data_IF_136201799391
#
_entry.id   IF_136201799391
#
_cell.length_a   1.000
_cell.length_b   1.000
_cell.length_c   1.000
_cell.angle_alpha   90.00
_cell.angle_beta   90.00
_cell.angle_gamma   90.00
#
_symmetry.space_group_name_H-M   'P 1'
#
loop_
_entity.id
_entity.type
_entity.pdbx_description
1 polymer ?
#
# COMPACT_ATOMS: atom_id res chain seq x y z
N UNK A 1 -3.63 79.01 1.13
CA UNK A 1 -3.15 77.62 -0.12
C UNK A 1 -2.77 76.80 0.51
N UNK A 2 -1.93 76.93 1.84
CA UNK A 2 -1.51 75.94 2.62
C UNK A 2 -2.65 74.64 3.34
N UNK A 3 -3.93 75.04 3.29
CA UNK A 3 -4.83 74.39 4.18
C UNK A 3 -5.16 72.77 3.84
N UNK A 4 -5.40 73.18 2.10
CA UNK A 4 -5.63 72.05 1.19
C UNK A 4 -4.70 71.08 0.77
N UNK A 5 -2.98 71.46 1.16
CA UNK A 5 -1.97 70.48 1.16
C UNK A 5 -1.96 69.51 1.78
N UNK A 6 -2.25 70.10 3.58
CA UNK A 6 -2.50 69.21 4.62
C UNK A 6 -3.37 68.17 4.55
N UNK A 7 -4.36 69.00 3.50
CA UNK A 7 -6.21 67.40 3.55
C UNK A 7 -6.10 66.57 2.83
N UNK A 8 -4.59 66.65 1.68
CA UNK A 8 -4.83 65.93 0.46
C UNK A 8 -3.76 64.75 0.71
N UNK A 9 -2.49 65.55 1.68
CA UNK A 9 -1.37 64.31 2.08
C UNK A 9 -2.11 63.69 3.60
N UNK A 10 -3.33 63.90 3.56
CA UNK A 10 -4.26 63.12 5.23
C UNK A 10 -4.70 61.60 4.60
N UNK A 11 -5.51 61.98 3.20
CA UNK A 11 -6.37 61.28 2.39
C UNK A 11 -5.29 60.58 1.66
N UNK A 12 -3.94 61.14 0.90
CA UNK A 12 -3.10 60.31 0.61
C UNK A 12 -2.83 58.60 1.50
N UNK A 13 -2.49 59.71 2.36
CA UNK A 13 -1.71 58.54 3.68
C UNK A 13 -2.79 57.27 4.02
N UNK A 14 -4.70 57.95 4.02
CA UNK A 14 -5.23 56.95 4.40
C UNK A 14 -5.48 55.74 3.31
N UNK A 15 -5.78 56.45 2.44
CA UNK A 15 -5.56 55.32 1.19
C UNK A 15 -4.41 54.26 0.97
N UNK A 16 -3.14 54.33 1.05
CA UNK A 16 -2.07 54.12 1.17
C UNK A 16 -2.37 53.17 2.42
N UNK A 17 -2.50 53.13 3.66
CA UNK A 17 -2.63 52.94 4.61
C UNK A 17 -4.30 51.67 4.40
N UNK A 18 -5.22 52.11 3.47
CA UNK A 18 -5.82 50.82 3.30
C UNK A 18 -5.71 49.92 2.34
N UNK A 19 -5.01 50.16 1.59
CA UNK A 19 -3.78 49.41 0.46
C UNK A 19 -3.35 48.06 1.12
N UNK A 20 -2.49 48.87 2.00
CA UNK A 20 -1.82 47.57 2.89
C UNK A 20 -2.51 46.61 3.71
N UNK A 21 -3.33 47.25 4.63
CA UNK A 21 -4.23 45.97 4.85
C UNK A 21 -5.34 45.41 4.26
N UNK A 22 -5.20 45.78 2.51
CA UNK A 22 -6.10 44.66 2.07
C UNK A 22 -4.93 43.75 0.84
N UNK A 23 -4.20 43.73 1.87
CA UNK A 23 -2.44 42.39 1.52
C UNK A 23 -2.74 41.32 2.28
N UNK A 24 -3.99 40.82 3.31
CA UNK A 24 -4.26 40.08 4.00
C UNK A 24 -4.47 38.94 2.67
N UNK A 25 -3.47 38.10 1.97
CA UNK A 25 -4.25 37.53 1.17
C UNK A 25 -4.47 36.00 1.56
N UNK A 26 -5.89 35.53 1.18
CA UNK A 26 -6.00 34.12 1.41
C UNK A 26 -5.01 33.45 1.34
N UNK A 27 -4.78 33.20 2.38
CA UNK A 27 -3.63 32.16 2.10
C UNK A 27 -4.63 30.67 2.06
N UNK A 28 -3.91 30.28 0.55
CA UNK A 28 -4.84 28.65 0.46
C UNK A 28 -4.31 27.60 1.66
N UNK A 29 -5.48 27.31 2.04
CA UNK A 29 -5.49 26.39 2.89
C UNK A 29 -4.10 25.12 2.53
N UNK A 30 -3.40 24.67 3.57
CA UNK A 30 -2.67 23.92 3.20
C UNK A 30 -2.85 22.46 2.59
N UNK A 31 -2.27 21.62 2.10
CA UNK A 31 -2.77 20.45 1.57
C UNK A 31 -2.93 19.23 2.72
N UNK A 32 -3.96 18.71 2.75
CA UNK A 32 -4.39 17.64 4.20
C UNK A 32 -4.03 16.29 3.77
N UNK A 33 -3.54 15.95 4.63
CA UNK A 33 -2.82 14.60 3.84
C UNK A 33 -4.06 13.51 3.85
N UNK A 34 -3.98 12.61 3.10
CA UNK A 34 -5.02 11.61 2.64
C UNK A 34 -4.56 10.34 2.46
N UNK A 35 -5.45 9.89 3.30
CA UNK A 35 -4.96 7.75 3.48
C UNK A 35 -5.57 7.26 2.84
N UNK A 36 -4.70 6.22 2.22
CA UNK A 36 -5.37 4.63 1.81
C UNK A 36 -4.91 3.68 2.72
N UNK A 37 -6.42 3.13 2.22
CA UNK A 37 -5.83 1.27 2.98
C UNK A 37 -6.35 0.53 1.56
N UNK A 38 -5.85 -0.97 1.87
CA UNK A 38 -5.88 -1.90 1.08
C UNK A 38 -7.22 -2.93 1.04
N UNK A 39 -7.67 -2.95 0.48
CA UNK A 39 -8.91 -3.44 0.18
C UNK A 39 -8.83 -5.28 -0.26
N UNK A 40 -8.62 -6.49 -0.03
CA UNK A 40 -8.54 -7.75 -0.34
C UNK A 40 -9.66 -8.16 0.02
N UNK A 41 -10.03 -8.77 -1.37
CA UNK A 41 -11.48 -9.67 -0.91
C UNK A 41 -10.85 -11.30 -1.10
N UNK A 42 -11.48 -11.70 0.41
CA UNK A 42 -10.45 -13.03 0.35
C UNK A 42 -11.95 -14.09 0.04
N UNK A 43 -11.86 -15.05 -0.35
CA UNK A 43 -12.74 -16.21 -0.84
C UNK A 43 -13.22 -16.09 0.15
N UNK A 44 -14.73 -16.61 -0.31
CA UNK A 44 -15.82 -17.27 0.39
C UNK A 44 -15.62 -18.34 1.21
N UNK A 45 -15.04 -18.75 2.42
CA UNK A 45 -14.97 -19.90 3.50
C UNK A 45 -16.22 -20.99 2.62
N UNK A 46 -17.08 -20.79 2.11
CA UNK A 46 -18.02 -22.04 1.76
C UNK A 46 -17.77 -22.62 0.17
N UNK A 47 -16.59 -22.48 -0.37
CA UNK A 47 -16.28 -22.94 -1.79
C UNK A 47 -15.27 -24.06 -2.25
N UNK A 48 -14.59 -23.84 -0.58
CA UNK A 48 -13.64 -25.13 -0.47
C UNK A 48 -13.65 -26.03 0.63
N UNK A 49 -14.13 -27.38 -0.19
CA UNK A 49 -13.40 -28.37 0.67
C UNK A 49 -11.90 -28.45 0.49
N UNK A 50 -11.15 -27.63 0.48
CA UNK A 50 -9.69 -27.78 0.89
C UNK A 50 -9.07 -28.28 2.25
N UNK A 51 -8.09 -29.22 1.72
CA UNK A 51 -7.51 -29.82 2.63
C UNK A 51 -6.62 -29.18 3.40
N UNK A 52 -6.22 -28.81 4.58
CA UNK A 52 -5.70 -27.72 5.54
C UNK A 52 -3.83 -27.77 5.14
N UNK A 53 -3.34 -27.16 5.01
CA UNK A 53 -1.59 -27.31 4.79
C UNK A 53 -1.03 -28.10 5.90
N UNK A 54 -1.81 -27.71 7.16
CA UNK A 54 -1.32 -28.16 8.26
C UNK A 54 -2.31 -27.99 9.81
N UNK A 55 -2.54 -28.89 10.43
CA UNK A 55 -3.00 -28.57 11.66
C UNK A 55 -2.66 -28.25 12.63
N UNK A 56 -1.69 -27.48 12.53
CA UNK A 56 -1.08 -26.82 12.94
C UNK A 56 -1.11 -24.85 13.19
N UNK A 57 -0.02 -23.71 13.28
CA UNK A 57 -0.38 -23.03 13.07
C UNK A 57 0.40 -22.47 12.24
N UNK A 58 -0.19 -21.90 11.30
CA UNK A 58 0.53 -21.03 10.45
C UNK A 58 1.08 -19.31 11.26
N UNK A 59 2.19 -19.12 11.17
CA UNK A 59 2.61 -17.51 11.47
C UNK A 59 2.94 -16.79 10.38
N UNK A 60 2.55 -15.61 9.80
CA UNK A 60 2.63 -14.89 9.26
C UNK A 60 3.72 -14.35 9.08
N UNK A 61 4.79 -13.79 9.58
CA UNK A 61 6.10 -12.32 9.25
C UNK A 61 5.74 -11.12 9.23
N UNK A 62 5.72 -10.12 9.56
CA UNK A 62 5.83 -8.88 9.05
C UNK A 62 7.17 -8.72 7.54
N UNK A 63 5.89 -8.53 6.81
CA UNK A 63 6.91 -8.21 4.94
C UNK A 63 7.99 -7.20 5.44
N UNK A 64 8.95 -7.61 4.89
CA UNK A 64 10.30 -6.95 4.40
C UNK A 64 10.22 -5.82 3.06
N UNK A 65 10.56 -4.82 3.42
CA UNK A 65 10.57 -3.58 1.91
C UNK A 65 11.92 -3.21 2.52
N UNK A 66 12.31 -2.72 0.96
CA UNK A 66 13.24 -1.69 0.99
C UNK A 66 13.34 -0.48 0.29
N UNK A 67 13.96 0.58 0.82
CA UNK A 67 13.88 1.51 0.05
C UNK A 67 12.66 2.45 0.05
N UNK A 68 12.17 3.20 -1.05
CA UNK A 68 10.86 3.96 -0.77
C UNK A 68 9.17 3.50 -0.02
N UNK A 69 9.19 1.91 -0.67
CA UNK A 69 8.32 1.07 -0.15
C UNK A 69 8.49 0.83 0.86
N UNK A 70 9.52 1.43 2.43
CA UNK A 70 9.22 1.21 3.61
C UNK A 70 8.30 2.11 3.76
N UNK A 71 8.12 3.34 3.23
CA UNK A 71 7.53 4.47 3.43
C UNK A 71 5.76 4.30 3.28
N UNK A 72 5.32 5.25 3.68
CA UNK A 72 3.55 5.06 3.69
C UNK A 72 3.56 6.03 2.50
N UNK A 73 4.25 6.33 2.00
CA UNK A 73 3.62 7.31 0.71
C UNK A 73 3.78 6.40 -0.21
N UNK A 74 2.61 6.62 -1.35
CA UNK A 74 1.85 5.90 -2.97
C UNK A 74 3.16 6.44 -3.48
N UNK A 75 3.65 4.96 -3.89
CA UNK A 75 5.43 5.41 -4.94
C UNK A 75 4.72 5.45 -6.16
N UNK A 76 5.19 6.34 -7.21
CA UNK A 76 4.98 6.40 -8.52
C UNK A 76 6.42 6.53 -9.30
N UNK A 77 6.40 6.50 -10.78
CA UNK A 77 7.25 7.03 -12.01
C UNK A 77 6.83 7.02 -12.61
N UNK A 78 7.30 7.50 -13.27
CA UNK A 78 6.98 7.63 -15.38
C UNK A 78 7.45 6.59 -15.97
N UNK A 79 6.52 5.90 -17.27
CA UNK A 79 6.93 4.99 -17.74
C UNK A 79 8.34 5.29 -18.69
N UNK A 80 8.72 4.18 -18.68
CA UNK A 80 10.80 4.33 -18.96
C UNK A 80 11.44 5.34 -18.27
N UNK A 81 10.83 5.71 -17.15
CA UNK A 81 11.71 6.99 -16.04
C UNK A 81 12.52 5.98 -15.21
N UNK A 82 13.61 6.00 -14.61
CA UNK A 82 14.68 5.43 -13.96
C UNK A 82 14.14 6.39 -12.48
N UNK A 83 13.22 7.21 -12.48
CA UNK A 83 13.04 7.83 -11.24
C UNK A 83 12.06 7.11 -10.79
N UNK A 84 12.08 7.52 -9.41
CA UNK A 84 10.59 6.39 -8.29
C UNK A 84 10.49 7.84 -7.52
N UNK A 85 9.70 8.40 -7.11
CA UNK A 85 9.16 9.37 -6.36
C UNK A 85 7.92 8.75 -5.68
N UNK A 86 7.26 10.09 -4.54
CA UNK A 86 6.16 9.55 -3.69
C UNK A 86 5.80 10.64 -3.64
N UNK A 87 4.30 10.54 -3.10
CA UNK A 87 3.31 11.52 -3.25
C UNK A 87 3.07 11.80 -2.23
N UNK A 88 3.34 13.20 -2.09
CA UNK A 88 3.84 14.03 -0.53
C UNK A 88 2.14 14.32 0.65
N UNK A 89 1.23 14.03 0.20
CA UNK A 89 -0.07 14.02 0.95
C UNK A 89 -0.79 12.84 0.41
N UNK A 90 -0.60 11.25 -0.11
CA UNK A 90 -1.55 10.37 -0.07
C UNK A 90 -0.28 9.42 -0.29
N UNK A 91 -1.24 9.05 1.18
CA UNK A 91 -0.52 8.62 2.28
C UNK A 91 -0.84 6.35 2.68
N UNK A 92 -0.39 5.69 2.34
CA UNK A 92 -1.21 4.55 2.96
C UNK A 92 -1.24 4.66 4.40
N UNK A 93 -2.30 3.97 5.33
CA UNK A 93 -3.14 4.14 6.52
C UNK A 93 -1.66 3.83 7.71
N UNK A 94 -1.12 2.93 6.90
CA UNK A 94 -0.47 2.11 7.80
C UNK A 94 1.14 1.51 6.43
N UNK A 95 2.24 1.38 7.49
CA UNK A 95 3.28 0.88 6.52
C UNK A 95 3.05 -0.17 5.47
N UNK A 96 3.41 -0.46 4.61
CA UNK A 96 3.06 -1.25 3.31
C UNK A 96 3.40 -2.73 3.81
N UNK A 97 4.30 -3.03 5.14
CA UNK A 97 4.62 -4.28 5.37
C UNK A 97 3.59 -5.15 6.17
N UNK A 98 3.53 -3.87 7.21
CA UNK A 98 2.45 -4.34 7.85
C UNK A 98 0.73 -4.40 7.33
N UNK A 99 0.29 -3.67 6.39
CA UNK A 99 -0.81 -3.87 5.73
C UNK A 99 -1.16 -5.30 5.16
N UNK A 100 0.17 -5.26 4.45
CA UNK A 100 -0.03 -6.96 3.84
C UNK A 100 0.33 -8.26 4.34
N UNK A 101 1.06 -7.89 5.66
CA UNK A 101 0.99 -8.83 6.44
C UNK A 101 -0.27 -9.31 7.30
N UNK A 102 -1.31 -8.22 7.30
CA UNK A 102 -2.74 -8.44 8.18
C UNK A 102 -3.60 -8.68 6.95
N UNK A 103 -3.54 -8.00 6.05
CA UNK A 103 -4.55 -8.50 4.70
C UNK A 103 -3.59 -9.97 4.63
N UNK A 104 -3.29 -10.87 3.88
CA UNK A 104 -1.98 -11.72 4.23
C UNK A 104 -2.98 -12.74 4.86
N UNK A 105 -3.14 -12.45 6.23
CA UNK A 105 -3.58 -13.04 7.53
C UNK A 105 -4.92 -13.50 7.46
N UNK A 106 -5.61 -12.78 6.99
CA UNK A 106 -6.94 -11.98 6.61
C UNK A 106 -7.76 -13.33 5.66
N UNK A 107 -6.75 -13.23 4.07
CA UNK A 107 -7.00 -14.09 3.35
C UNK A 107 -6.69 -15.71 3.53
N UNK A 108 -5.97 -16.01 4.65
CA UNK A 108 -5.07 -17.31 5.02
C UNK A 108 -6.26 -17.85 5.89
N UNK A 109 -6.71 -16.55 6.76
CA UNK A 109 -7.61 -17.54 7.31
C UNK A 109 -9.28 -17.62 7.06
N UNK A 110 -9.90 -17.15 5.26
CA UNK A 110 -10.69 -17.15 5.11
C UNK A 110 -10.68 -18.42 3.94
N UNK A 111 -9.45 -18.93 3.39
CA UNK A 111 -9.12 -20.39 2.65
C UNK A 111 -9.63 -20.97 3.59
N UNK A 112 -8.81 -21.18 5.04
CA UNK A 112 -9.35 -22.83 5.44
C UNK A 112 -7.70 -23.25 5.65
N UNK A 113 -7.18 -22.60 4.99
CA UNK A 113 -5.20 -23.60 5.18
C UNK A 113 -4.59 -23.90 6.29
N UNK A 114 -5.27 -23.55 7.29
CA UNK A 114 -4.64 -23.89 8.65
C UNK A 114 -5.80 -23.64 10.05
N UNK A 115 -6.15 -24.23 10.94
CA UNK A 115 -7.12 -24.12 11.81
C UNK A 115 -6.72 -22.34 13.06
N UNK A 116 -5.39 -21.99 12.44
CA UNK A 116 -5.06 -20.61 13.23
C UNK A 116 -3.73 -20.08 12.47
N UNK A 117 -4.66 -18.85 12.28
CA UNK A 117 -3.18 -17.67 11.22
C UNK A 117 -2.93 -16.68 11.83
N UNK A 118 -1.56 -16.23 12.56
CA UNK A 118 -1.21 -15.35 13.14
C UNK A 118 -0.02 -14.63 13.02
N UNK A 119 0.29 -13.39 13.65
CA UNK A 119 1.48 -12.95 13.35
C UNK A 119 2.28 -12.84 14.63
N UNK A 120 1.86 -13.92 15.64
CA UNK A 120 2.32 -14.17 16.91
C UNK A 120 3.27 -14.91 16.98
N UNK A 121 4.78 -14.53 17.61
CA UNK A 121 6.11 -15.38 18.06
C UNK A 121 4.45 -16.71 18.70
N UNK A 122 5.31 -17.85 18.02
CA UNK A 122 4.28 -19.24 18.48
C UNK A 122 5.62 -20.08 18.55
N UNK A 123 6.17 -20.62 19.78
CA UNK A 123 7.31 -21.84 19.61
C UNK A 123 6.58 -22.79 19.59
N UNK A 124 6.28 -23.67 18.15
CA UNK A 124 6.09 -25.30 18.05
C UNK A 124 6.04 -25.63 16.52
N UNK A 125 5.68 -26.67 16.04
CA UNK A 125 5.33 -26.94 14.45
C UNK A 125 4.08 -26.31 13.80
N UNK A 126 4.32 -26.39 12.72
CA UNK A 126 3.76 -25.72 11.97
C UNK A 126 4.40 -24.89 10.86
N UNK A 127 4.03 -24.00 10.27
CA UNK A 127 4.57 -22.98 8.95
C UNK A 127 5.24 -21.36 9.46
N UNK A 128 5.85 -21.13 8.80
CA UNK A 128 6.04 -19.37 8.50
C UNK A 128 5.86 -18.99 7.38
N UNK A 129 5.42 -18.19 7.27
CA UNK A 129 5.47 -17.29 5.58
C UNK A 129 6.26 -16.26 6.03
N UNK A 130 6.99 -15.82 5.06
CA UNK A 130 7.73 -14.94 5.11
C UNK A 130 7.76 -13.84 3.88
N UNK A 131 7.43 -12.46 3.77
CA UNK A 131 7.30 -11.97 2.65
C UNK A 131 8.02 -10.66 2.45
N UNK A 132 8.43 -10.29 1.41
CA UNK A 132 9.17 -9.24 0.85
C UNK A 132 8.43 -8.27 -0.31
N UNK A 133 8.26 -7.32 -0.11
CA UNK A 133 7.63 -6.44 -1.34
C UNK A 133 8.70 -5.79 -2.01
N UNK A 134 8.92 -6.66 -3.49
CA UNK A 134 9.70 -5.74 -4.52
C UNK A 134 9.32 -4.99 -5.34
N UNK A 135 7.89 -4.89 -5.52
CA UNK A 135 7.06 -3.47 -6.07
C UNK A 135 5.69 -3.24 -5.80
N UNK A 136 5.56 -1.91 -5.85
CA UNK A 136 4.16 -1.67 -5.05
C UNK A 136 4.07 0.05 -5.98
N UNK A 137 4.00 -0.13 -7.02
CA UNK A 137 4.57 1.01 -7.56
C UNK A 137 2.75 1.44 -8.43
N UNK A 138 2.68 2.82 -8.93
CA UNK A 138 1.95 2.89 -9.86
C UNK A 138 3.04 4.02 -10.76
N UNK A 139 2.38 3.36 -11.95
CA UNK A 139 3.96 3.73 -13.37
C UNK A 139 2.34 4.56 -14.37
N UNK A 140 2.97 6.11 -14.25
CA UNK A 140 2.10 7.24 -15.05
C UNK A 140 3.00 6.40 -16.72
N UNK A 141 1.68 6.77 -17.72
CA UNK A 141 1.39 6.48 -18.91
C UNK A 141 0.97 7.36 -19.86
N UNK A 142 1.68 7.47 -21.22
CA UNK A 142 0.32 7.97 -21.84
C UNK A 142 -0.94 7.48 -22.05
N UNK A 143 -1.77 8.07 -21.66
CA UNK A 143 -3.06 7.21 -21.60
C UNK A 143 -3.63 6.82 -20.62
N UNK A 144 -2.78 6.64 -19.29
CA UNK A 144 -3.59 5.88 -17.84
C UNK A 144 -2.62 5.72 -17.15
N UNK A 145 -2.74 5.01 -16.15
CA UNK A 145 -2.34 4.70 -15.46
C UNK A 145 -1.73 2.81 -15.08
N UNK A 146 -0.67 2.69 -14.94
CA UNK A 146 -0.35 1.03 -14.76
C UNK A 146 0.01 1.36 -13.14
N UNK A 147 -0.44 0.10 -12.64
CA UNK A 147 -0.11 -0.10 -11.70
C UNK A 147 0.88 -1.75 -10.98
N UNK A 148 1.97 -1.48 -10.64
CA UNK A 148 2.79 -2.87 -10.49
C UNK A 148 2.92 -3.82 -9.09
N UNK A 149 2.29 -4.77 -9.02
CA UNK A 149 2.97 -5.50 -7.88
C UNK A 149 3.89 -6.68 -7.65
N UNK A 150 4.85 -6.66 -7.14
CA UNK A 150 6.10 -7.48 -7.09
C UNK A 150 6.19 -8.34 -5.34
N UNK A 151 6.19 -9.34 -5.26
CA UNK A 151 5.94 -10.29 -3.77
C UNK A 151 6.74 -11.52 -4.13
N UNK A 152 7.85 -11.51 -2.74
CA UNK A 152 8.72 -12.40 -2.91
C UNK A 152 7.80 -12.98 -1.98
N UNK A 153 7.75 -14.46 -1.79
CA UNK A 153 7.37 -15.46 -0.63
C UNK A 153 8.33 -16.43 -0.09
N UNK A 154 8.33 -16.82 1.16
CA UNK A 154 9.24 -18.16 1.37
C UNK A 154 8.02 -18.85 2.82
N UNK A 155 7.43 -20.11 1.98
CA UNK A 155 7.27 -20.68 3.24
C UNK A 155 8.12 -21.75 3.77
N UNK A 156 8.23 -21.77 5.14
CA UNK A 156 9.54 -22.52 5.76
C UNK A 156 8.48 -23.58 7.12
N UNK A 157 8.54 -24.74 6.88
CA UNK A 157 8.33 -25.81 7.82
C UNK A 157 9.00 -25.21 9.08
N UNK A 158 8.30 -25.78 10.21
CA UNK A 158 9.02 -25.11 11.73
C UNK A 158 8.74 -26.70 11.90
N UNK A 159 8.31 -27.31 11.63
CA UNK A 159 8.51 -28.62 12.32
C UNK A 159 10.08 -29.33 12.40
N UNK A 160 10.54 -29.61 13.78
CA UNK A 160 12.18 -30.07 14.02
C UNK A 160 13.08 -29.32 13.25
N UNK A 161 13.40 -29.33 12.97
CA UNK A 161 14.75 -28.43 11.84
C UNK A 161 13.95 -27.69 10.69
N UNK A 162 14.16 -25.99 10.75
CA UNK A 162 13.40 -25.16 9.95
C UNK A 162 13.90 -25.42 8.76
N UNK A 163 12.87 -25.65 7.26
CA UNK A 163 12.98 -26.12 6.20
C UNK A 163 11.86 -25.33 5.14
N UNK A 164 13.13 -24.46 4.36
CA UNK A 164 12.42 -24.01 3.25
C UNK A 164 11.35 -25.01 2.51
N UNK A 165 10.04 -24.98 1.82
CA UNK A 165 9.33 -25.42 1.74
C UNK A 165 9.06 -24.92 0.12
N UNK A 166 8.74 -23.61 -0.03
CA UNK A 166 8.80 -22.92 -1.07
C UNK A 166 9.02 -21.43 -1.10
N UNK A 167 9.77 -21.21 -2.13
CA UNK A 167 10.43 -19.60 -2.32
C UNK A 167 10.31 -19.12 -4.19
N UNK A 168 9.26 -18.27 -3.79
CA UNK A 168 8.58 -18.05 -5.25
C UNK A 168 8.63 -16.19 -4.94
N UNK A 169 8.63 -15.71 -6.29
CA UNK A 169 8.21 -14.60 -6.62
C UNK A 169 6.84 -14.47 -7.63
N UNK A 170 5.99 -13.14 -7.45
CA UNK A 170 4.53 -13.32 -8.24
C UNK A 170 4.91 -11.73 -8.57
N UNK A 171 4.33 -11.55 -9.74
CA UNK A 171 4.47 -10.14 -10.05
C UNK A 171 2.48 -10.20 -10.35
N UNK A 172 2.46 -8.85 -10.58
CA UNK A 172 0.54 -8.56 -11.37
C UNK A 172 1.21 -7.08 -11.74
N UNK A 173 1.15 -7.02 -12.96
CA UNK A 173 0.36 -5.45 -13.84
C UNK A 173 -1.12 -5.82 -14.15
N UNK A 174 -1.40 -4.35 -14.05
CA UNK A 174 -3.20 -3.83 -14.07
C UNK A 174 -2.96 -2.60 -14.59
N UNK A 175 -3.50 -2.12 -15.88
CA UNK A 175 -3.95 -0.83 -16.76
C UNK A 175 -5.24 -0.51 -15.64
N UNK A 176 -5.59 1.01 -15.38
CA UNK A 176 -6.59 1.75 -14.86
C UNK A 176 -6.74 3.18 -15.53
N UNK A 177 -7.53 3.08 -16.19
CA UNK A 177 -8.17 4.44 -16.75
C UNK A 177 -8.00 5.77 -15.78
N UNK A 178 -8.32 5.31 -14.98
CA UNK A 178 -8.66 5.74 -13.71
C UNK A 178 -7.38 7.18 -13.46
N UNK A 179 -7.78 8.39 -13.47
CA UNK A 179 -7.06 9.67 -12.91
C UNK A 179 -6.64 9.81 -11.73
N UNK A 180 -7.41 9.32 -10.53
CA UNK A 180 -7.53 9.29 -9.15
C UNK A 180 -7.00 8.12 -8.39
N UNK A 181 -6.42 8.67 -7.51
CA UNK A 181 -5.50 7.91 -6.35
C UNK A 181 -6.30 6.94 -5.85
N UNK A 182 -7.50 6.81 -5.64
CA UNK A 182 -8.55 5.97 -5.23
C UNK A 182 -8.39 4.88 -5.74
N UNK A 183 -8.87 5.66 -7.40
CA UNK A 183 -8.43 4.17 -8.21
C UNK A 183 -6.98 3.20 -8.22
N UNK A 184 -6.16 3.89 -8.28
CA UNK A 184 -4.86 3.61 -8.14
C UNK A 184 -4.91 2.27 -7.16
N UNK A 185 -5.28 2.65 -6.11
CA UNK A 185 -5.18 1.84 -4.42
C UNK A 185 -6.13 0.89 -4.32
N UNK A 186 -7.12 0.75 -5.67
CA UNK A 186 -8.19 -0.38 -5.71
C UNK A 186 -7.38 -1.21 -6.63
N UNK A 187 -6.69 -0.65 -7.88
CA UNK A 187 -6.08 -1.64 -8.56
C UNK A 187 -5.04 -2.12 -8.08
N UNK A 188 -4.10 -1.47 -7.08
CA UNK A 188 -3.02 -2.12 -6.29
C UNK A 188 -3.62 -3.15 -5.68
N UNK A 189 -4.79 -3.24 -4.79
CA UNK A 189 -5.53 -4.17 -4.19
C UNK A 189 -5.92 -5.01 -5.10
N UNK A 190 -6.33 -5.55 -5.71
CA UNK A 190 -6.66 -6.14 -6.82
C UNK A 190 -5.42 -7.20 -7.52
N UNK A 191 -4.54 -6.35 -7.28
CA UNK A 191 -2.80 -7.04 -8.27
C UNK A 191 -2.91 -7.96 -6.97
N UNK A 192 -2.67 -7.30 -5.68
CA UNK A 192 -2.36 -7.93 -4.22
C UNK A 192 -3.05 -9.12 -4.36
N UNK A 193 -4.44 -9.00 -4.17
CA UNK A 193 -5.20 -10.09 -4.09
C UNK A 193 -4.75 -11.23 -5.35
N UNK A 194 -4.73 -11.07 -6.33
CA UNK A 194 -4.12 -12.11 -7.65
C UNK A 194 -2.99 -12.81 -6.90
N UNK A 195 -1.53 -12.09 -6.41
CA UNK A 195 -0.69 -12.60 -5.92
C UNK A 195 -1.05 -13.26 -4.84
N UNK A 196 -1.55 -12.92 -4.04
CA UNK A 196 -1.80 -14.15 -3.01
C UNK A 196 -2.87 -15.23 -3.65
N UNK A 197 -3.63 -15.01 -4.62
CA UNK A 197 -4.38 -16.21 -4.81
C UNK A 197 -2.90 -17.36 -5.46
N UNK A 198 -2.19 -16.55 -6.43
CA UNK A 198 -0.91 -17.55 -6.65
C UNK A 198 -0.20 -18.02 -6.19
N UNK A 199 -0.08 -17.61 -4.83
CA UNK A 199 0.96 -17.98 -3.76
C UNK A 199 0.18 -18.96 -3.26
N UNK A 200 -1.12 -18.96 -2.98
CA UNK A 200 -1.99 -20.31 -2.26
C UNK A 200 -2.33 -21.17 -3.12
N UNK A 201 -2.40 -20.68 -4.64
CA UNK A 201 -2.35 -21.84 -5.30
C UNK A 201 -1.43 -22.73 -5.59
N UNK A 202 -0.16 -22.33 -5.74
CA UNK A 202 1.06 -22.84 -5.52
C UNK A 202 1.37 -23.57 -4.14
N UNK A 203 0.89 -23.40 -2.88
CA UNK A 203 1.11 -24.39 -1.92
C UNK A 203 0.40 -25.20 -2.04
N UNK A 204 -1.37 -25.08 -2.27
CA UNK A 204 -1.89 -26.36 -2.60
C UNK A 204 -1.22 -27.35 -3.49
N UNK A 205 -0.87 -27.04 -4.53
CA UNK A 205 0.04 -28.39 -5.59
C UNK A 205 1.00 -28.90 -4.37
N UNK A 206 1.42 -28.13 -3.80
CA UNK A 206 2.30 -29.11 -3.22
C UNK A 206 2.30 -30.11 -1.89
N UNK A 207 0.71 -29.91 -1.51
CA UNK A 207 0.07 -30.58 -0.34
C UNK A 207 -0.93 -31.60 -0.91
N UNK A 208 -1.30 -31.44 -2.05
CA UNK A 208 -2.93 -32.24 -2.48
C UNK A 208 -1.71 -33.11 -3.62
N UNK A 209 -0.42 -33.62 -3.36
CA UNK A 209 0.50 -34.62 -3.80
C UNK A 209 0.84 -35.74 -2.58
#
# INVERSE_FOLDING_TARGET
MKLNLFASLRLFAIILMSLVLSSCGAMKPLPSDTFYRLRITAPTAGDTSRTPWTEHLIRVVKFRASGVHRERAIVYSDDASLVVQQHRHHLWVDSPERMLQQELIQYLRSTGVAPLVSSSESRGDGFEIRGEIRQMDQVMQDGGTRVTVGLAFELVSLSGQPRLILAREYQKSSVTNGKELIETADALSAAIEFVFAQFVGDVDELFDK
#
